data_IF_014920406613
#
_entry.id   IF_014920406613
#
_cell.length_a   1.000
_cell.length_b   1.000
_cell.length_c   1.000
_cell.angle_alpha   90.00
_cell.angle_beta   90.00
_cell.angle_gamma   90.00
#
_symmetry.space_group_name_H-M   'P 1'
#
loop_
_entity.id
_entity.type
_entity.pdbx_description
1 polymer ?
#
# COMPACT_ATOMS: atom_id res chain seq x y z
N UNK A 1 6.50 16.73 -17.07
CA UNK A 1 7.92 17.28 -15.91
C UNK A 1 7.25 16.49 -14.51
N UNK A 2 5.91 17.28 -14.57
CA UNK A 2 6.17 17.01 -12.74
C UNK A 2 5.44 15.12 -12.43
N UNK A 3 5.31 14.80 -13.36
CA UNK A 3 5.27 13.03 -12.94
C UNK A 3 6.58 12.69 -12.63
N UNK A 4 7.42 12.74 -13.20
CA UNK A 4 8.94 12.43 -13.03
C UNK A 4 9.38 12.50 -11.90
N UNK A 5 9.15 13.85 -10.92
CA UNK A 5 9.20 14.07 -9.69
C UNK A 5 8.48 13.33 -8.97
N UNK A 6 6.97 13.57 -8.77
CA UNK A 6 6.30 13.03 -8.30
C UNK A 6 6.29 11.71 -7.89
N UNK A 7 6.35 10.62 -8.60
CA UNK A 7 6.43 9.33 -8.27
C UNK A 7 7.16 9.13 -7.77
N UNK A 8 9.10 9.23 -7.30
CA UNK A 8 9.73 9.11 -6.54
C UNK A 8 9.53 9.92 -5.51
N UNK A 9 8.82 11.02 -5.21
CA UNK A 9 8.52 11.59 -3.91
C UNK A 9 7.51 10.67 -3.07
N UNK A 10 6.45 9.71 -3.62
CA UNK A 10 5.37 9.01 -3.43
C UNK A 10 6.24 7.83 -2.66
N UNK A 11 7.63 7.21 -3.84
CA UNK A 11 8.06 6.18 -3.74
C UNK A 11 8.87 6.12 -2.20
N UNK A 12 9.25 7.41 -2.25
CA UNK A 12 10.38 7.69 -1.10
C UNK A 12 9.65 7.21 0.20
N UNK A 13 8.61 8.01 0.50
CA UNK A 13 7.64 7.56 1.74
C UNK A 13 7.39 5.88 1.44
N UNK A 14 7.07 4.81 0.72
CA UNK A 14 7.00 3.57 0.68
C UNK A 14 8.32 2.60 0.47
N UNK A 15 9.49 3.27 0.41
CA UNK A 15 10.63 3.05 0.51
C UNK A 15 10.96 2.80 1.89
N UNK A 16 11.24 4.16 2.59
CA UNK A 16 11.42 4.34 3.99
C UNK A 16 10.32 3.38 4.94
N UNK A 17 9.11 3.14 4.58
CA UNK A 17 8.31 2.72 5.46
C UNK A 17 8.81 0.83 4.84
N UNK A 18 9.28 0.60 4.23
CA UNK A 18 9.46 -0.89 3.72
C UNK A 18 10.57 -1.11 4.41
N UNK A 19 11.60 -0.27 4.29
CA UNK A 19 12.99 -0.72 5.14
C UNK A 19 12.73 -0.43 6.53
N UNK A 20 12.14 0.36 7.08
CA UNK A 20 12.06 0.59 8.18
C UNK A 20 11.15 -0.59 9.41
N UNK A 21 10.25 -1.14 8.48
CA UNK A 21 9.36 -2.31 8.93
C UNK A 21 10.33 -3.91 8.44
N UNK A 22 11.40 -3.80 7.34
CA UNK A 22 12.64 -4.81 7.72
C UNK A 22 13.58 -4.77 8.85
N UNK A 23 13.80 -3.96 9.15
CA UNK A 23 14.65 -3.65 10.28
C UNK A 23 14.52 -3.76 11.36
N UNK A 24 13.09 -3.37 11.49
CA UNK A 24 12.66 -3.51 12.95
C UNK A 24 11.58 -4.29 12.77
N UNK A 25 11.21 -5.35 12.32
CA UNK A 25 10.40 -6.29 12.02
C UNK A 25 9.80 -6.61 13.28
N UNK A 26 10.09 -6.88 14.63
CA UNK A 26 9.65 -7.39 15.77
C UNK A 26 8.47 -6.37 16.19
N UNK A 27 9.02 -4.66 16.42
CA UNK A 27 7.94 -4.13 16.27
C UNK A 27 6.96 -4.09 15.79
N UNK A 28 6.70 -4.38 14.45
CA UNK A 28 5.45 -4.52 13.92
C UNK A 28 4.68 -5.58 13.96
N UNK A 29 5.14 -6.98 14.04
CA UNK A 29 4.48 -8.09 14.31
C UNK A 29 3.60 -8.00 15.26
N UNK A 30 3.29 -7.14 16.32
CA UNK A 30 2.32 -6.76 17.41
C UNK A 30 1.30 -6.58 16.55
N UNK A 31 1.14 -5.19 15.96
CA UNK A 31 0.05 -4.95 14.85
C UNK A 31 -0.16 -5.57 13.71
N UNK A 32 0.59 -6.87 13.58
CA UNK A 32 0.26 -7.43 12.33
C UNK A 32 -0.67 -8.63 12.98
N UNK A 33 -0.28 -9.43 13.74
CA UNK A 33 -0.95 -10.18 14.85
C UNK A 33 -2.41 -9.42 14.80
N UNK A 34 -2.55 -8.11 15.46
CA UNK A 34 -4.54 -7.86 15.68
C UNK A 34 -4.36 -7.86 14.11
N UNK A 35 -4.08 -7.00 13.16
CA UNK A 35 -4.87 -7.43 11.89
C UNK A 35 -5.43 -8.63 11.12
N UNK A 36 -4.50 -9.40 11.69
CA UNK A 36 -4.54 -11.15 11.15
C UNK A 36 -5.94 -11.72 11.66
N UNK A 37 -6.00 -10.84 13.41
CA UNK A 37 -7.03 -11.88 13.74
C UNK A 37 -7.91 -11.27 13.18
N UNK A 38 -8.24 -9.71 13.21
CA UNK A 38 -9.78 -9.27 12.19
C UNK A 38 -9.72 -9.10 10.86
N UNK A 39 -8.67 -10.02 9.83
CA UNK A 39 -9.42 -10.37 8.81
C UNK A 39 -9.97 -11.64 9.22
N UNK A 40 -9.04 -12.17 9.65
CA UNK A 40 -9.54 -13.79 9.82
C UNK A 40 -11.09 -14.23 10.23
N UNK A 41 -11.51 -13.14 11.42
CA UNK A 41 -12.82 -12.88 12.01
C UNK A 41 -14.14 -12.58 10.75
N UNK A 42 -13.77 -11.43 9.92
CA UNK A 42 -14.22 -10.68 8.74
C UNK A 42 -14.18 -11.41 7.94
N UNK A 43 -13.54 -12.59 7.47
CA UNK A 43 -13.25 -13.24 6.11
C UNK A 43 -14.05 -14.45 6.10
N UNK A 44 -14.65 -15.29 4.96
CA UNK A 44 -14.96 -15.76 4.65
C UNK A 44 -13.97 -17.13 4.73
N UNK A 45 -13.85 -18.68 5.55
CA UNK A 45 -12.85 -19.36 6.57
C UNK A 45 -11.89 -19.76 4.88
N UNK A 46 -12.62 -19.77 3.46
CA UNK A 46 -11.73 -20.30 2.20
C UNK A 46 -10.91 -19.29 2.36
N UNK A 47 -10.72 -17.81 2.30
CA UNK A 47 -9.65 -16.64 2.23
C UNK A 47 -8.59 -16.74 3.91
N UNK A 48 -9.57 -16.32 4.29
CA UNK A 48 -8.98 -16.58 5.72
C UNK A 48 -7.87 -17.73 5.93
N UNK A 49 -7.68 -18.93 5.67
CA UNK A 49 -6.79 -19.78 5.24
C UNK A 49 -5.83 -19.85 4.12
N UNK A 50 -5.95 -18.83 3.62
CA UNK A 50 -4.79 -18.05 2.77
C UNK A 50 -3.70 -17.43 3.39
N UNK A 51 -4.22 -16.80 4.55
CA UNK A 51 -3.31 -15.75 4.90
C UNK A 51 -2.51 -16.66 6.07
N UNK A 52 -0.83 -16.18 6.14
CA UNK A 52 -0.16 -16.90 6.84
C UNK A 52 -0.24 -16.76 7.70
N UNK A 53 0.26 -17.87 9.18
CA UNK A 53 0.04 -17.94 10.42
C UNK A 53 1.02 -17.25 10.84
N UNK A 54 2.55 -16.95 10.68
CA UNK A 54 3.40 -16.44 11.20
C UNK A 54 3.28 -14.92 10.56
N UNK A 55 3.53 -13.82 11.56
CA UNK A 55 3.17 -12.45 11.40
C UNK A 55 4.28 -11.98 11.39
N UNK A 56 5.02 -12.59 11.59
CA UNK A 56 6.53 -12.05 10.94
C UNK A 56 6.45 -12.16 9.93
N UNK A 57 6.59 -13.04 9.17
CA UNK A 57 6.69 -13.55 7.77
C UNK A 57 5.71 -12.81 6.47
N UNK A 58 4.57 -12.37 7.32
CA UNK A 58 3.47 -11.08 6.77
C UNK A 58 4.13 -9.92 6.71
N UNK A 59 4.42 -9.69 8.09
CA UNK A 59 5.69 -8.56 7.83
C UNK A 59 6.77 -8.01 7.14
N UNK A 60 7.14 -8.81 6.98
CA UNK A 60 8.49 -9.31 6.01
C UNK A 60 8.11 -9.44 4.46
N UNK A 61 6.88 -9.69 3.87
CA UNK A 61 6.45 -9.91 2.84
C UNK A 61 6.26 -8.80 1.97
N UNK A 62 5.24 -8.03 3.51
CA UNK A 62 4.22 -6.65 2.74
C UNK A 62 5.82 -5.59 3.04
N UNK A 63 6.51 -5.69 3.55
CA UNK A 63 7.66 -4.87 3.91
C UNK A 63 8.81 -5.00 2.53
N UNK A 64 9.07 -6.05 2.17
CA UNK A 64 9.62 -6.53 0.56
C UNK A 64 8.71 -5.72 -0.51
N UNK A 65 7.56 -6.24 -0.71
CA UNK A 65 6.58 -5.50 -1.43
C UNK A 65 6.21 -4.02 -1.70
N UNK A 66 6.96 -3.49 -0.30
CA UNK A 66 6.88 -1.72 -0.47
C UNK A 66 8.28 -1.98 -0.87
N UNK A 67 8.92 -1.84 -0.70
CA UNK A 67 10.72 -1.56 -1.22
C UNK A 67 10.40 -1.78 -2.66
N UNK A 68 9.97 -2.94 -3.14
CA UNK A 68 9.92 -3.16 -4.43
C UNK A 68 9.33 -2.74 -5.27
N UNK A 69 8.21 -2.64 -4.70
CA UNK A 69 7.09 -1.99 -5.63
C UNK A 69 7.45 -0.21 -5.33
N UNK A 70 7.78 0.12 -4.74
CA UNK A 70 8.38 1.27 -4.44
C UNK A 70 9.44 1.70 -5.22
N UNK A 71 10.32 0.72 -5.07
CA UNK A 71 11.54 1.29 -6.30
C UNK A 71 11.35 1.28 -8.30
N UNK A 72 10.70 0.54 -7.80
CA UNK A 72 9.75 0.45 -9.34
C UNK A 72 9.33 1.42 -9.84
N UNK A 73 8.36 2.07 -8.52
CA UNK A 73 7.68 3.67 -9.33
C UNK A 73 8.83 4.44 -9.07
N UNK A 74 9.48 4.45 -8.47
CA UNK A 74 10.68 5.72 -8.64
C UNK A 74 11.21 5.70 -10.01
N UNK A 75 11.86 4.77 -10.02
CA UNK A 75 12.28 4.06 -11.30
C UNK A 75 11.35 4.90 -12.76
N UNK A 76 9.90 4.72 -12.42
CA UNK A 76 9.15 4.38 -13.54
C UNK A 76 8.57 3.80 -14.35
N UNK A 77 9.19 2.05 -14.36
CA UNK A 77 8.81 0.61 -14.33
C UNK A 77 7.90 0.66 -14.07
N UNK A 78 6.66 0.28 -14.75
CA UNK A 78 5.38 -0.17 -14.50
C UNK A 78 4.83 0.49 -13.43
N UNK A 79 4.37 2.02 -13.33
CA UNK A 79 3.89 2.89 -12.39
C UNK A 79 2.83 2.56 -12.16
N UNK A 80 1.96 1.80 -12.58
CA UNK A 80 0.30 1.31 -12.81
C UNK A 80 0.20 0.33 -12.18
N UNK A 81 1.33 -0.75 -12.05
CA UNK A 81 1.21 -2.28 -11.14
C UNK A 81 1.69 -1.67 -9.95
N UNK A 82 2.90 -1.13 -9.40
CA UNK A 82 3.62 -0.78 -8.74
C UNK A 82 2.70 0.16 -7.61
N UNK A 83 2.14 1.14 -8.15
CA UNK A 83 0.98 1.90 -7.61
C UNK A 83 0.22 0.96 -6.94
N UNK A 84 -0.88 0.11 -7.32
CA UNK A 84 -1.40 -0.78 -7.42
C UNK A 84 -1.00 -1.79 -6.29
N UNK A 85 0.09 -2.24 -6.25
CA UNK A 85 0.64 -3.04 -5.34
C UNK A 85 0.88 -2.54 -4.02
N UNK A 86 1.44 -0.87 -4.02
CA UNK A 86 1.40 -0.20 -3.13
C UNK A 86 0.43 0.13 -2.22
N UNK A 87 -0.49 0.88 -3.10
CA UNK A 87 -2.12 1.14 -2.54
C UNK A 87 -2.52 -0.25 -1.91
N UNK A 88 -2.23 -1.30 -2.17
CA UNK A 88 -2.82 -3.18 -1.64
C UNK A 88 -2.21 -2.83 -0.20
N UNK A 89 -1.06 -2.32 0.01
CA UNK A 89 -0.46 -3.12 1.19
C UNK A 89 -0.67 -1.66 2.16
N UNK A 90 -0.64 -0.31 1.52
CA UNK A 90 -1.11 1.12 2.42
C UNK A 90 -2.55 0.96 3.03
N UNK A 91 -3.33 -0.12 2.64
CA UNK A 91 -5.09 -0.45 3.31
C UNK A 91 -4.75 -1.27 4.17
N UNK A 92 -4.28 -2.22 4.77
CA UNK A 92 -3.74 -2.86 5.74
C UNK A 92 -3.13 -2.31 6.92
N UNK A 93 -1.59 -1.77 6.61
CA UNK A 93 -0.94 -0.58 7.07
C UNK A 93 -1.28 0.15 7.71
N UNK A 94 -2.37 1.02 6.92
CA UNK A 94 -2.91 2.37 7.54
C UNK A 94 -3.59 2.22 8.97
N UNK A 95 -4.76 1.02 8.97
CA UNK A 95 -5.51 0.32 9.56
C UNK A 95 -4.80 -0.18 11.02
N UNK A 96 -3.75 -0.88 10.73
CA UNK A 96 -3.01 -1.46 11.82
C UNK A 96 -2.47 -0.28 12.77
N UNK A 97 -1.87 0.74 12.00
CA UNK A 97 -0.88 1.34 12.78
C UNK A 97 -1.57 2.55 13.22
N UNK A 98 -2.84 3.09 12.43
CA UNK A 98 -3.45 4.31 12.65
C UNK A 98 -4.67 4.17 13.17
N UNK A 99 -5.03 2.96 13.97
CA UNK A 99 -6.60 2.98 14.79
C UNK A 99 -6.81 4.20 15.31
N UNK A 100 -6.97 5.78 15.40
CA UNK A 100 -6.93 6.62 16.00
C UNK A 100 -8.34 6.24 16.86
N UNK A 101 -9.38 6.04 16.65
CA UNK A 101 -10.89 5.34 17.33
C UNK A 101 -10.66 4.35 18.52
N UNK A 102 -9.36 3.66 18.61
CA UNK A 102 -8.89 3.11 19.66
C UNK A 102 -8.08 3.32 20.96
N UNK A 103 -7.66 4.51 20.75
CA UNK A 103 -7.04 4.93 21.67
C UNK A 103 -7.52 6.30 22.58
N UNK A 104 -7.57 6.51 23.77
CA UNK A 104 -8.45 7.00 24.70
C UNK A 104 -8.07 8.42 24.90
N UNK A 105 -6.01 7.99 24.89
CA UNK A 105 -5.34 9.62 25.49
C UNK A 105 -5.54 10.43 23.97
N UNK A 106 -5.52 11.94 24.03
CA UNK A 106 -5.93 13.02 23.24
C UNK A 106 -4.60 13.16 22.76
N UNK A 107 -3.23 13.18 23.01
CA UNK A 107 -1.92 13.36 22.34
C UNK A 107 -1.84 12.04 21.56
N UNK A 108 -2.00 10.81 21.70
CA UNK A 108 -1.56 9.70 20.95
C UNK A 108 -2.88 9.66 19.87
N UNK A 109 -3.85 10.13 20.12
CA UNK A 109 -4.91 9.93 19.13
C UNK A 109 -5.11 10.66 18.20
N UNK A 110 -4.75 12.28 18.03
CA UNK A 110 -3.88 12.86 17.72
C UNK A 110 -2.87 12.97 16.54
N UNK A 111 -1.82 12.36 16.95
CA UNK A 111 -0.65 12.10 16.34
C UNK A 111 -1.06 10.56 15.54
N UNK A 112 -2.06 9.79 15.60
CA UNK A 112 -2.69 8.56 14.92
C UNK A 112 -3.64 9.02 14.00
N UNK A 113 -4.19 9.85 14.18
CA UNK A 113 -5.23 10.78 13.28
C UNK A 113 -4.51 11.68 11.98
N UNK A 114 -3.07 12.32 12.47
CA UNK A 114 -2.57 13.02 11.72
C UNK A 114 -1.27 11.53 10.67
N UNK A 115 -1.30 10.89 11.16
CA UNK A 115 -0.42 9.46 10.42
C UNK A 115 -1.94 8.84 9.87
N UNK A 116 -2.75 8.59 10.19
CA UNK A 116 -4.20 8.26 9.39
C UNK A 116 -4.49 9.21 7.82
N UNK A 117 -4.38 10.17 8.06
CA UNK A 117 -4.32 11.51 7.16
C UNK A 117 -3.82 11.95 5.92
N UNK A 118 -2.20 12.00 6.73
CA UNK A 118 -1.22 11.21 5.93
C UNK A 118 -1.13 10.52 4.76
N UNK A 119 -1.55 9.10 5.25
CA UNK A 119 -1.54 7.96 4.46
C UNK A 119 -2.53 8.19 3.62
N UNK A 120 -3.99 8.58 4.00
CA UNK A 120 -5.35 8.63 3.15
C UNK A 120 -4.62 9.42 2.00
N UNK A 121 -3.60 10.47 2.33
CA UNK A 121 -3.55 11.55 1.30
C UNK A 121 -2.12 10.70 0.38
N UNK A 122 -1.60 10.14 0.65
CA UNK A 122 -0.67 9.07 -0.23
C UNK A 122 -0.97 7.81 -0.87
N UNK A 123 -2.44 7.45 -0.35
CA UNK A 123 -3.65 6.24 -0.83
C UNK A 123 -3.95 7.21 -2.38
N UNK A 124 -4.41 8.10 -1.66
CA UNK A 124 -4.88 8.91 -2.93
C UNK A 124 -3.89 9.25 -3.90
N UNK A 125 -2.80 9.73 -4.01
CA UNK A 125 -2.00 10.10 -4.63
C UNK A 125 -1.57 8.99 -5.41
N UNK A 126 -1.62 7.22 -5.04
CA UNK A 126 -1.52 5.99 -5.19
C UNK A 126 -2.49 5.60 -6.67
N UNK A 127 -3.82 6.25 -6.30
CA UNK A 127 -5.15 5.55 -6.67
C UNK A 127 -5.09 6.54 -8.32
N UNK A 128 -4.41 7.34 -7.95
CA UNK A 128 -4.36 8.72 -9.40
C UNK A 128 -2.89 8.09 -10.19
N UNK A 129 -2.24 7.21 -9.29
CA UNK A 129 -0.81 7.15 -10.25
C UNK A 129 -1.69 5.75 -11.11
N UNK A 130 -1.98 4.62 -10.58
CA UNK A 130 -2.67 3.57 -10.63
C UNK A 130 -3.03 3.93 -12.19
N UNK A 131 -4.15 4.79 -11.93
CA UNK A 131 -4.58 4.83 -13.22
C UNK A 131 -4.60 5.88 -14.49
N UNK A 132 -3.16 6.25 -13.88
CA UNK A 132 -2.41 7.49 -14.96
C UNK A 132 -1.97 6.74 -16.04
N UNK A 133 -2.40 7.15 -17.27
CA UNK A 133 -1.98 5.91 -18.73
C UNK A 133 -0.74 6.94 -19.06
N UNK A 134 -0.42 7.60 -18.48
CA UNK A 134 1.09 8.22 -19.24
C UNK A 134 1.16 9.29 -20.76
N UNK A 135 -0.49 9.25 -20.86
CA UNK A 135 -0.91 10.02 -22.52
C UNK A 135 -0.81 8.90 -23.57
N UNK A 136 -0.68 7.44 -22.96
CA UNK A 136 -1.01 6.44 -23.72
C UNK A 136 -2.38 5.93 -23.52
N UNK A 137 -3.18 5.73 -24.83
CA UNK A 137 -4.33 4.96 -24.61
C UNK A 137 -4.96 3.98 -24.16
N UNK A 138 -5.79 4.11 -23.21
CA UNK A 138 -6.25 3.09 -22.20
C UNK A 138 -6.50 1.83 -22.64
N UNK A 139 -6.23 0.79 -21.95
CA UNK A 139 -6.42 -0.73 -22.66
C UNK A 139 -8.35 -0.89 -23.22
N UNK A 140 -9.34 0.18 -22.42
CA UNK A 140 -10.24 -0.29 -23.30
C UNK A 140 -10.49 0.55 -24.74
N UNK A 141 -9.58 1.39 -24.73
CA UNK A 141 -9.64 2.11 -26.18
C UNK A 141 -8.96 1.22 -27.11
N UNK A 142 -7.57 1.12 -26.52
CA UNK A 142 -6.59 -0.41 -27.64
C UNK A 142 -7.61 -1.53 -27.40
N UNK A 143 -8.81 -1.76 -27.09
CA UNK A 143 -10.09 -3.21 -27.58
C UNK A 143 -10.74 -3.05 -28.24
N UNK A 144 -11.23 -1.43 -27.85
CA UNK A 144 -12.15 -1.04 -29.52
C UNK A 144 -11.40 -0.89 -30.25
N UNK A 145 -10.64 -0.09 -30.60
CA UNK A 145 -9.50 0.41 -31.95
C UNK A 145 -9.26 -1.39 -32.64
N UNK A 146 -8.68 -2.01 -31.91
CA UNK A 146 -8.52 -3.64 -31.99
C UNK A 146 -9.56 -4.34 -32.89
N UNK A 147 -10.46 -4.01 -31.64
CA UNK A 147 -12.07 -4.82 -32.73
C UNK A 147 -12.52 -3.82 -34.30
N UNK A 148 -12.50 -2.86 -34.38
CA UNK A 148 -13.03 -1.67 -35.12
C UNK A 148 -11.88 -2.08 -36.28
N UNK A 149 -10.52 -2.60 -36.80
CA UNK A 149 -9.65 -3.15 -37.61
C UNK A 149 -9.90 -4.64 -37.86
N UNK A 150 -10.68 -5.25 -37.08
CA UNK A 150 -10.90 -6.63 -37.53
C UNK A 150 -12.42 -6.88 -38.36
#
# INVERSE_FOLDING_TARGET
MIRKIARPMIASVYIADGADSLLHTSEHVESAELLVKRARAVLPRNYARRIPRDPELLVRSVAAAKVGAGTTLAVGFLPRVSATVLAATAVPTMLARHAFWETQDKAERNARRSGFLTNLALLGGLLITSTDTAGKPGLKWRASKAAEVT
#
